data_IF_245069030626
#
_entry.id   IF_245069030626
#
_cell.length_a   1.000
_cell.length_b   1.000
_cell.length_c   1.000
_cell.angle_alpha   90.00
_cell.angle_beta   90.00
_cell.angle_gamma   90.00
#
_symmetry.space_group_name_H-M   'P 1'
#
loop_
_entity.id
_entity.type
_entity.pdbx_description
1 polymer ?
#
# COMPACT_ATOMS: atom_id res chain seq x y z
N UNK A 1 24.06 -7.51 6.03
CA UNK A 1 24.57 -7.87 7.21
C UNK A 1 22.49 -7.51 8.11
N UNK A 2 21.89 -6.97 7.68
CA UNK A 2 20.27 -6.55 8.13
C UNK A 2 19.44 -7.38 7.09
N UNK A 3 19.48 -7.59 6.25
CA UNK A 3 18.89 -8.51 4.86
C UNK A 3 18.78 -10.36 5.50
N UNK A 4 17.59 -10.50 5.80
CA UNK A 4 17.17 -11.79 6.31
C UNK A 4 17.79 -12.69 5.23
N UNK A 5 18.54 -13.57 6.02
CA UNK A 5 18.96 -14.74 5.07
C UNK A 5 17.57 -16.19 5.16
N UNK A 6 17.01 -16.21 5.50
CA UNK A 6 15.73 -16.96 6.09
C UNK A 6 14.64 -16.68 5.57
N UNK A 7 14.18 -15.50 5.10
CA UNK A 7 12.93 -14.90 4.62
C UNK A 7 13.23 -14.46 3.32
N UNK A 8 14.07 -14.23 2.34
CA UNK A 8 14.42 -13.63 1.22
C UNK A 8 15.03 -12.10 1.59
N UNK A 9 16.75 -12.52 0.59
CA UNK A 9 17.44 -11.05 1.02
C UNK A 9 16.56 -9.42 0.45
N UNK A 10 15.64 -9.68 0.13
CA UNK A 10 14.43 -8.32 -0.06
C UNK A 10 14.01 -7.74 1.07
N UNK A 11 13.94 -9.15 2.37
CA UNK A 11 13.60 -8.55 3.61
C UNK A 11 14.18 -8.34 4.54
N UNK A 12 13.98 -7.29 5.39
CA UNK A 12 15.07 -7.16 6.54
C UNK A 12 15.06 -8.27 7.87
N UNK A 13 15.71 -8.76 8.15
CA UNK A 13 15.64 -9.34 9.81
C UNK A 13 15.59 -8.87 10.84
N UNK A 14 13.90 -9.34 10.85
CA UNK A 14 13.28 -8.26 12.52
C UNK A 14 13.73 -8.76 13.58
N UNK A 15 14.32 -10.13 13.44
CA UNK A 15 15.09 -10.83 14.51
C UNK A 15 16.41 -10.45 14.68
N UNK A 16 16.63 -9.48 14.03
CA UNK A 16 18.30 -8.89 14.51
C UNK A 16 18.28 -7.99 15.49
N UNK A 17 19.09 -7.57 16.51
CA UNK A 17 18.54 -6.73 17.47
C UNK A 17 18.67 -4.78 16.70
N UNK A 18 20.02 -4.90 15.58
CA UNK A 18 20.07 -3.80 15.10
C UNK A 18 19.16 -3.31 13.91
N UNK A 19 18.51 -4.08 13.88
CA UNK A 19 17.17 -4.13 12.31
C UNK A 19 16.16 -2.62 12.94
N UNK A 20 15.62 -2.54 14.21
CA UNK A 20 14.90 -1.41 14.93
C UNK A 20 15.41 -0.34 14.89
N UNK A 21 16.80 -0.27 15.84
CA UNK A 21 17.65 0.94 16.04
C UNK A 21 18.36 1.66 14.39
N UNK A 22 18.35 0.75 13.34
CA UNK A 22 18.81 1.55 11.97
C UNK A 22 17.30 2.02 11.40
N UNK A 23 16.22 1.38 11.52
CA UNK A 23 14.77 2.29 11.27
C UNK A 23 14.60 3.33 11.66
N UNK A 24 14.66 3.00 12.96
CA UNK A 24 14.72 4.22 13.83
C UNK A 24 15.88 5.54 13.32
N UNK A 25 16.77 5.36 13.33
CA UNK A 25 17.53 6.28 12.95
C UNK A 25 17.73 6.71 11.53
N UNK A 26 16.90 5.57 10.15
CA UNK A 26 16.33 6.29 8.79
C UNK A 26 15.47 7.07 9.21
N UNK A 27 14.58 6.77 9.97
CA UNK A 27 13.25 7.65 9.81
C UNK A 27 13.49 8.86 10.16
N UNK A 28 14.40 8.98 11.35
CA UNK A 28 14.60 10.24 11.87
C UNK A 28 15.23 11.07 11.48
N UNK A 29 16.22 10.72 10.13
CA UNK A 29 17.12 11.24 9.12
C UNK A 29 16.35 12.07 8.28
N UNK A 30 14.78 11.13 7.53
CA UNK A 30 13.96 11.66 6.98
C UNK A 30 13.10 12.37 7.72
N UNK A 31 12.96 12.71 8.82
CA UNK A 31 11.61 13.52 9.58
C UNK A 31 11.55 14.51 10.26
N UNK A 32 13.18 14.97 10.96
CA UNK A 32 13.49 15.74 11.65
C UNK A 32 14.07 16.66 11.21
N UNK A 33 13.92 18.24 11.99
CA UNK A 33 14.25 19.57 11.18
C UNK A 33 13.58 20.57 11.07
N UNK A 34 14.16 21.78 10.57
CA UNK A 34 13.04 22.09 10.16
C UNK A 34 12.87 21.92 8.55
N UNK A 35 13.18 21.32 7.76
CA UNK A 35 13.04 21.38 6.65
C UNK A 35 13.01 19.74 6.15
N UNK A 36 12.73 18.92 6.69
CA UNK A 36 12.63 17.21 6.49
C UNK A 36 12.35 17.31 4.98
N UNK A 37 13.05 15.69 4.27
CA UNK A 37 12.82 15.05 3.32
C UNK A 37 11.24 15.01 3.48
N UNK A 38 10.65 14.28 4.34
CA UNK A 38 9.53 14.18 3.64
C UNK A 38 8.57 15.60 4.80
N UNK A 39 7.81 16.36 3.86
CA UNK A 39 7.30 17.89 4.31
C UNK A 39 5.85 17.39 4.37
N UNK A 40 5.43 15.99 3.69
CA UNK A 40 3.76 16.09 3.91
C UNK A 40 3.62 15.47 5.18
N UNK A 41 2.02 15.60 5.73
CA UNK A 41 1.49 15.15 6.77
C UNK A 41 1.44 13.50 6.81
N UNK A 42 1.38 13.14 5.73
CA UNK A 42 1.66 11.20 5.79
C UNK A 42 2.83 10.90 6.00
N UNK A 43 3.28 9.76 6.11
CA UNK A 43 4.39 8.77 5.95
C UNK A 43 3.87 7.03 5.56
N UNK A 44 4.58 6.76 4.42
CA UNK A 44 4.28 5.39 4.38
C UNK A 44 5.69 4.65 4.44
N UNK A 45 4.89 3.73 6.19
CA UNK A 45 6.56 2.70 6.68
C UNK A 45 6.27 1.93 5.99
N UNK A 46 5.89 1.22 4.88
CA UNK A 46 5.79 -0.46 4.11
C UNK A 46 5.06 -1.33 4.89
N UNK A 47 5.56 -2.14 5.17
CA UNK A 47 5.23 -3.55 6.16
C UNK A 47 3.84 -4.48 4.89
N UNK A 48 4.56 -4.73 4.02
CA UNK A 48 3.74 -5.78 3.21
C UNK A 48 4.68 -6.86 3.16
N UNK A 49 3.88 -8.52 2.51
CA UNK A 49 4.48 -9.69 2.27
C UNK A 49 5.29 -9.96 3.59
N UNK A 50 5.28 -9.74 4.98
CA UNK A 50 6.98 -11.02 5.63
C UNK A 50 5.94 -12.17 5.88
N UNK A 51 6.58 -12.74 6.02
CA UNK A 51 6.95 -14.04 6.27
C UNK A 51 5.88 -14.74 7.70
N UNK A 52 5.05 -15.78 7.28
CA UNK A 52 3.89 -15.52 8.14
C UNK A 52 3.98 -17.38 8.79
N UNK A 53 5.35 -17.89 8.29
CA UNK A 53 5.61 -19.62 8.59
C UNK A 53 5.50 -20.22 10.30
N UNK A 54 6.21 -18.97 10.82
CA UNK A 54 6.91 -18.72 12.24
C UNK A 54 6.16 -17.35 13.02
N UNK A 55 5.20 -18.36 13.93
CA UNK A 55 4.45 -17.21 15.41
C UNK A 55 5.23 -16.35 15.91
N UNK A 56 6.29 -16.62 15.74
CA UNK A 56 7.19 -15.77 16.89
C UNK A 56 7.70 -14.90 15.84
N UNK A 57 8.14 -15.05 14.80
CA UNK A 57 8.05 -14.22 13.91
C UNK A 57 7.14 -13.01 13.80
N UNK A 58 5.70 -13.53 13.70
CA UNK A 58 4.57 -12.74 13.52
C UNK A 58 4.53 -11.94 14.43
N UNK A 59 4.46 -12.54 15.70
CA UNK A 59 4.76 -11.21 16.63
C UNK A 59 5.77 -10.26 16.56
N UNK A 60 6.86 -10.75 16.62
CA UNK A 60 7.56 -9.57 16.01
C UNK A 60 7.80 -8.06 14.68
N UNK A 61 7.29 -9.31 13.70
CA UNK A 61 6.71 -8.31 12.23
C UNK A 61 5.31 -7.55 13.45
N UNK A 62 4.16 -7.67 14.16
CA UNK A 62 3.49 -7.00 14.53
C UNK A 62 3.97 -5.96 15.46
N UNK A 63 5.22 -6.18 16.61
CA UNK A 63 5.89 -5.38 17.11
C UNK A 63 6.24 -4.19 16.20
N UNK A 64 7.37 -4.12 15.20
CA UNK A 64 7.75 -3.82 14.27
C UNK A 64 6.78 -3.10 13.95
N UNK A 65 5.62 -3.07 13.00
CA UNK A 65 4.70 -2.24 12.91
C UNK A 65 4.09 -1.24 13.62
N UNK A 66 3.83 -1.93 14.88
CA UNK A 66 3.13 -0.98 16.21
C UNK A 66 4.51 0.12 16.12
N UNK A 67 5.25 -0.09 15.98
CA UNK A 67 6.69 0.56 16.59
C UNK A 67 6.93 1.59 16.10
N UNK A 68 6.90 1.59 14.70
CA UNK A 68 6.89 2.41 13.65
C UNK A 68 5.83 3.42 13.32
N UNK A 69 4.91 3.09 13.39
CA UNK A 69 4.00 3.91 13.45
C UNK A 69 3.85 4.99 15.04
N UNK A 70 4.30 4.31 15.80
CA UNK A 70 4.64 5.76 16.93
C UNK A 70 5.55 6.29 16.90
N UNK A 71 7.03 5.46 16.11
CA UNK A 71 8.15 6.19 15.77
C UNK A 71 7.62 7.55 14.81
N UNK A 72 7.09 7.24 13.71
CA UNK A 72 6.35 8.25 12.61
C UNK A 72 5.59 9.14 13.28
N UNK A 73 4.52 8.85 14.58
CA UNK A 73 3.80 10.06 15.03
C UNK A 73 4.47 10.91 15.77
N UNK A 74 5.73 10.41 16.64
CA UNK A 74 6.59 11.43 17.41
C UNK A 74 7.04 12.32 16.44
N UNK A 75 6.92 12.10 15.18
CA UNK A 75 7.42 13.36 14.32
C UNK A 75 6.30 13.98 14.02
N UNK A 76 4.99 13.98 14.11
CA UNK A 76 3.77 15.00 13.98
C UNK A 76 3.01 13.89 12.42
N UNK A 77 3.71 12.76 12.13
CA UNK A 77 3.01 12.66 10.76
C UNK A 77 2.38 11.56 10.64
N UNK A 78 1.05 11.25 10.10
CA UNK A 78 -0.03 10.35 9.98
C UNK A 78 1.05 8.97 9.44
N UNK A 79 0.70 7.92 10.20
CA UNK A 79 1.15 6.60 9.37
C UNK A 79 0.50 6.30 8.66
N UNK A 80 1.28 5.65 7.41
CA UNK A 80 0.28 4.73 6.30
C UNK A 80 1.48 3.67 6.07
N UNK A 81 0.56 2.45 6.12
CA UNK A 81 1.01 1.10 5.91
C UNK A 81 0.43 0.10 5.03
N UNK A 82 1.11 -0.88 3.99
CA UNK A 82 0.63 -1.93 3.29
C UNK A 82 -0.20 -2.57 4.47
N UNK A 83 -1.13 -2.97 3.87
CA UNK A 83 -2.09 -3.96 4.66
C UNK A 83 -1.59 -5.67 4.67
N UNK A 84 -1.02 -6.63 5.52
CA UNK A 84 -0.80 -7.01 5.95
C UNK A 84 -1.23 -7.79 7.01
N UNK A 85 -2.08 -7.47 7.88
CA UNK A 85 -2.65 -7.99 9.29
C UNK A 85 -3.42 -9.14 9.09
N UNK A 86 -4.30 -9.50 8.18
CA UNK A 86 -4.87 -10.85 7.98
C UNK A 86 -4.30 -11.82 7.72
N UNK A 87 -2.75 -11.54 7.24
CA UNK A 87 -1.65 -12.56 6.79
C UNK A 87 -0.58 -12.72 8.14
N UNK A 88 -0.42 -11.60 8.65
CA UNK A 88 0.42 -11.52 9.62
C UNK A 88 -0.28 -11.82 10.71
N UNK A 89 -1.42 -12.72 11.14
CA UNK A 89 -2.31 -12.91 11.63
C UNK A 89 -1.31 -13.53 13.69
N UNK A 90 -1.87 -12.61 14.49
CA UNK A 90 -1.39 -12.67 15.78
C UNK A 90 -1.71 -11.56 16.69
N UNK A 91 -1.17 -12.03 18.32
CA UNK A 91 -2.20 -11.21 19.41
C UNK A 91 -1.41 -10.13 19.78
N UNK A 92 -0.30 -9.57 19.53
CA UNK A 92 0.58 -8.40 19.57
C UNK A 92 -0.60 -7.14 18.72
N UNK A 93 -1.15 -6.09 19.47
CA UNK A 93 -1.83 -5.23 19.10
C UNK A 93 -0.99 -4.38 18.09
N UNK A 94 -1.47 -4.14 17.17
CA UNK A 94 -0.85 -3.35 16.44
C UNK A 94 -1.63 -1.65 16.24
N UNK A 95 -1.41 -0.54 16.54
CA UNK A 95 -2.18 1.09 16.53
C UNK A 95 -2.74 0.97 15.09
N UNK A 96 -4.47 0.61 15.24
CA UNK A 96 -4.95 1.34 14.42
C UNK A 96 -6.10 2.92 13.95
N UNK A 97 -5.95 3.55 15.24
CA UNK A 97 -6.16 5.02 15.50
C UNK A 97 -5.64 5.92 14.92
N UNK A 98 -5.72 6.96 13.62
CA UNK A 98 -4.94 7.88 12.93
C UNK A 98 -4.46 6.57 12.04
N UNK A 99 -4.27 5.54 11.95
CA UNK A 99 -3.32 4.90 10.89
C UNK A 99 -4.15 4.58 9.37
N UNK A 100 -3.41 4.89 8.51
CA UNK A 100 -3.92 4.57 7.18
C UNK A 100 -3.56 3.31 6.27
N UNK A 101 -4.13 2.21 6.11
CA UNK A 101 -3.90 1.25 5.46
C UNK A 101 -4.13 0.90 3.64
N UNK A 102 -3.47 0.85 3.22
CA UNK A 102 -3.54 0.61 1.61
C UNK A 102 -4.02 -1.15 1.75
N UNK A 103 -5.37 -0.98 1.08
CA UNK A 103 -5.87 -2.07 1.03
C UNK A 103 -5.96 -3.17 -0.32
N UNK A 104 -4.93 -3.97 -0.75
CA UNK A 104 -4.66 -4.60 -2.02
C UNK A 104 -5.47 -6.05 -2.42
N UNK A 105 -4.97 -6.78 -1.44
CA UNK A 105 -5.59 -8.12 -1.64
C UNK A 105 -6.22 -8.62 -0.41
N UNK A 106 -7.18 -9.26 0.07
CA UNK A 106 -7.79 -10.07 1.18
C UNK A 106 -7.08 -10.76 1.82
N UNK A 107 -6.36 -11.24 1.03
CA UNK A 107 -5.51 -12.57 2.18
C UNK A 107 -4.63 -12.22 2.99
N UNK A 108 -4.12 -10.71 2.45
CA UNK A 108 -3.06 -9.89 3.67
C UNK A 108 -3.93 -8.98 4.12
N UNK A 109 -5.24 -8.07 3.76
CA UNK A 109 -5.72 -7.41 4.82
C UNK A 109 -6.93 -7.19 4.42
N UNK A 110 -8.08 -8.17 5.01
CA UNK A 110 -9.22 -8.10 4.66
C UNK A 110 -9.84 -7.08 4.86
N UNK A 111 -10.55 -6.04 4.40
CA UNK A 111 -11.05 -5.07 4.25
C UNK A 111 -12.06 -4.62 5.76
N UNK A 112 -12.99 -5.35 5.72
CA UNK A 112 -14.12 -5.50 6.61
C UNK A 112 -13.43 -5.61 8.30
N UNK A 113 -12.62 -6.34 8.03
CA UNK A 113 -11.87 -6.91 9.73
C UNK A 113 -11.07 -5.38 9.88
N UNK A 114 -10.03 -5.02 8.53
CA UNK A 114 -9.39 -3.93 8.95
C UNK A 114 -10.01 -2.82 9.17
N UNK A 115 -11.11 -2.34 8.51
CA UNK A 115 -11.75 -0.90 8.99
C UNK A 115 -12.39 -0.75 10.70
N UNK A 116 -12.84 -2.40 10.70
CA UNK A 116 -13.54 -2.87 12.10
C UNK A 116 -12.75 -2.48 13.38
N UNK A 117 -11.25 -2.70 13.28
CA UNK A 117 -10.01 -2.18 13.77
C UNK A 117 -9.71 -0.83 14.34
N UNK A 118 -10.65 -0.05 12.75
CA UNK A 118 -10.15 1.27 13.17
C UNK A 118 -9.56 1.95 12.27
N UNK A 119 -8.54 1.13 11.37
CA UNK A 119 -7.67 1.73 10.07
C UNK A 119 -8.55 2.59 9.18
N UNK A 120 -8.04 3.68 8.78
CA UNK A 120 -8.38 3.92 7.41
C UNK A 120 -7.79 3.78 6.30
N UNK A 121 -8.82 3.28 5.30
CA UNK A 121 -8.39 2.53 4.00
C UNK A 121 -8.22 3.12 3.22
N UNK A 122 -7.20 2.60 2.56
CA UNK A 122 -7.40 3.39 0.97
C UNK A 122 -7.52 2.34 -0.11
N UNK A 123 -8.17 2.17 -1.75
CA UNK A 123 -8.36 0.72 -1.99
C UNK A 123 -7.17 0.88 -3.65
N UNK A 124 -6.67 -0.14 -3.71
CA UNK A 124 -5.20 -0.43 -4.28
C UNK A 124 -5.65 -1.69 -4.64
N UNK A 125 -6.91 -2.57 -4.93
CA UNK A 125 -6.88 -3.91 -5.69
C UNK A 125 -5.90 -4.39 -6.77
N UNK A 126 -5.14 -5.07 -6.25
CA UNK A 126 -4.00 -5.66 -6.82
C UNK A 126 -4.18 -6.45 -8.47
N UNK A 127 -5.04 -6.76 -8.61
CA UNK A 127 -5.88 -7.32 -9.63
C UNK A 127 -6.67 -6.63 -10.56
N UNK A 128 -6.55 -5.68 -10.08
CA UNK A 128 -6.74 -4.01 -10.92
C UNK A 128 -6.59 -2.68 -11.41
N UNK A 129 -5.35 -2.30 -10.13
CA UNK A 129 -4.88 -1.70 -10.36
C UNK A 129 -3.31 -1.75 -10.59
N UNK A 130 -2.78 -2.95 -10.35
CA UNK A 130 -1.21 -2.60 -10.00
C UNK A 130 -1.07 -2.85 -11.77
N UNK A 131 0.10 -2.43 -12.03
CA UNK A 131 0.75 -2.34 -13.51
C UNK A 131 2.77 -2.65 -13.20
N UNK A 132 2.63 -3.92 -13.58
CA UNK A 132 3.97 -5.02 -13.09
C UNK A 132 4.14 -5.33 -15.09
N UNK A 133 5.00 -4.47 -15.31
CA UNK A 133 5.53 -4.48 -16.65
C UNK A 133 6.17 -6.01 -16.98
N UNK A 134 5.84 -6.74 -18.23
CA UNK A 134 6.31 -7.99 -18.27
C UNK A 134 6.15 -9.03 -17.28
N UNK A 135 5.67 -9.07 -16.12
CA UNK A 135 5.50 -10.15 -15.04
C UNK A 135 4.52 -11.41 -15.57
N UNK A 136 3.61 -10.94 -15.86
CA UNK A 136 2.48 -12.25 -17.04
C UNK A 136 1.61 -12.22 -16.10
N UNK A 137 1.78 -12.02 -14.52
CA UNK A 137 1.08 -12.48 -13.14
C UNK A 137 -0.04 -12.03 -12.67
N UNK A 138 0.53 -10.13 -13.38
CA UNK A 138 -0.56 -8.87 -13.10
C UNK A 138 -0.36 -8.08 -14.44
N UNK A 139 -0.77 -7.12 -14.77
CA UNK A 139 -1.11 -6.27 -15.78
C UNK A 139 -0.16 -5.29 -16.54
N UNK A 140 0.44 -5.63 -17.88
CA UNK A 140 1.53 -5.11 -18.18
C UNK A 140 0.83 -3.59 -18.32
N UNK A 141 -0.57 -3.83 -18.85
CA UNK A 141 -1.48 -2.42 -19.11
C UNK A 141 -2.41 -2.64 -18.09
N UNK A 142 -3.20 -1.74 -17.54
CA UNK A 142 -4.75 -1.44 -16.89
C UNK A 142 -5.71 -1.74 -18.05
N UNK A 143 -6.56 -2.18 -17.89
CA UNK A 143 -7.87 -2.31 -18.69
C UNK A 143 -8.55 -1.08 -17.88
N UNK A 144 -8.09 0.01 -18.70
CA UNK A 144 -8.57 1.57 -18.39
C UNK A 144 -10.66 1.50 -18.66
N UNK A 145 -11.05 0.54 -19.31
CA UNK A 145 -12.45 0.55 -20.27
C UNK A 145 -13.30 -0.21 -18.62
N UNK A 146 -12.76 -0.80 -18.13
CA UNK A 146 -13.39 -1.65 -17.15
C UNK A 146 -13.45 -0.97 -15.92
N UNK A 147 -11.76 -0.38 -15.52
CA UNK A 147 -11.87 0.46 -14.74
C UNK A 147 -12.68 1.72 -14.48
N UNK A 148 -12.68 2.31 -16.02
CA UNK A 148 -13.76 3.37 -15.91
C UNK A 148 -14.73 2.95 -15.52
N UNK A 149 -15.72 1.98 -16.16
CA UNK A 149 -17.48 1.73 -16.21
C UNK A 149 -17.73 1.06 -14.70
N UNK A 150 -16.48 0.14 -14.53
CA UNK A 150 -17.21 -0.65 -13.22
C UNK A 150 -16.42 -0.29 -11.71
N UNK A 151 -15.24 0.18 -11.96
CA UNK A 151 -14.41 0.30 -10.92
C UNK A 151 -14.62 1.72 -10.07
N UNK A 152 -14.82 1.89 -8.64
CA UNK A 152 -15.10 3.48 -7.59
C UNK A 152 -13.83 2.95 -6.46
N UNK A 153 -13.39 3.83 -6.21
CA UNK A 153 -12.65 3.95 -4.92
C UNK A 153 -13.02 3.58 -3.46
N UNK A 154 -14.80 3.09 -3.54
CA UNK A 154 -15.28 2.53 -2.72
C UNK A 154 -15.37 0.68 -2.55
N UNK A 155 -14.69 0.51 -3.89
CA UNK A 155 -14.51 -1.40 -4.35
C UNK A 155 -13.37 -1.44 -3.40
N UNK A 156 -13.63 -1.75 -2.28
CA UNK A 156 -12.11 -2.28 -1.53
C UNK A 156 -11.46 -3.63 -1.51
N UNK A 157 -11.03 -4.55 -2.78
CA UNK A 157 -11.23 -5.83 -3.12
C UNK A 157 -11.84 -6.40 -3.62
N UNK A 158 -12.89 -7.44 -2.65
CA UNK A 158 -14.57 -8.17 -3.32
C UNK A 158 -15.27 -6.99 -2.62
N UNK A 159 -15.26 -6.13 -1.91
CA UNK A 159 -16.10 -5.56 -0.81
C UNK A 159 -16.53 -4.28 -1.61
N UNK A 160 -18.08 -3.69 -1.58
CA UNK A 160 -18.62 -2.45 -2.39
C UNK A 160 -18.75 -1.71 -0.71
N UNK A 161 -18.24 -0.84 -0.47
CA UNK A 161 -18.63 0.58 0.57
C UNK A 161 -19.88 1.38 -0.31
N UNK A 162 -20.54 1.94 0.42
CA UNK A 162 -21.29 2.75 0.30
C UNK A 162 -20.54 4.33 -0.04
N UNK A 163 -20.95 5.04 -1.04
CA UNK A 163 -20.14 5.48 -1.57
C UNK A 163 -20.40 6.79 -0.28
N UNK A 164 -19.15 7.56 -0.13
CA UNK A 164 -18.53 8.64 0.56
C UNK A 164 -18.46 8.16 1.62
N UNK A 165 -18.21 6.29 2.46
CA UNK A 165 -17.47 6.17 3.57
C UNK A 165 -16.78 6.70 4.54
N UNK A 166 -16.53 7.15 5.64
CA UNK A 166 -15.36 8.20 6.03
C UNK A 166 -14.36 7.24 6.44
N UNK A 167 -14.63 6.11 6.21
CA UNK A 167 -13.38 5.02 6.34
C UNK A 167 -12.26 4.88 5.11
N UNK A 168 -12.87 4.95 4.41
CA UNK A 168 -12.44 4.90 2.99
C UNK A 168 -11.77 6.47 2.37
N UNK A 169 -10.67 6.99 2.30
CA UNK A 169 -10.08 7.81 1.68
C UNK A 169 -10.29 8.17 0.22
N UNK A 170 -9.99 6.84 -0.43
CA UNK A 170 -9.74 7.03 -1.72
C UNK A 170 -8.93 5.99 -2.57
N UNK A 171 -9.07 5.71 -3.78
CA UNK A 171 -8.21 5.02 -4.51
C UNK A 171 -6.67 5.63 -4.65
N UNK A 172 -6.06 4.22 -5.07
CA UNK A 172 -4.33 4.54 -5.59
C UNK A 172 -3.80 3.55 -6.69
N UNK A 173 -3.28 3.64 -7.64
CA UNK A 173 -2.24 2.40 -8.13
C UNK A 173 -1.20 2.06 -8.19
N UNK A 174 -0.32 1.19 -8.29
CA UNK A 174 0.32 1.23 -8.49
C UNK A 174 1.58 0.43 -9.35
N UNK A 175 3.22 0.67 -9.95
CA UNK A 175 3.69 0.33 -10.78
C UNK A 175 4.73 -0.32 -10.13
N UNK A 176 4.79 -1.89 -10.44
CA UNK A 176 5.91 -2.54 -10.06
C UNK A 176 7.32 -3.32 -11.06
N UNK A 177 7.92 -2.81 -10.35
CA UNK A 177 9.46 -2.92 -11.49
C UNK A 177 10.00 -4.63 -11.33
N UNK A 178 9.04 -5.81 -11.03
CA UNK A 178 9.41 -6.59 -10.47
C UNK A 178 10.89 -7.45 -11.40
N UNK A 179 10.29 -7.16 -12.65
CA UNK A 179 10.96 -7.09 -14.17
C UNK A 179 11.83 -6.14 -14.56
N UNK A 180 11.65 -5.08 -14.44
CA UNK A 180 12.52 -3.81 -15.00
C UNK A 180 14.46 -4.52 -15.02
N UNK A 181 14.62 -3.50 -16.37
CA UNK A 181 16.09 -4.20 -16.08
C UNK A 181 16.57 -5.03 -17.87
N UNK A 182 15.20 -5.75 -17.93
CA UNK A 182 15.10 -6.89 -19.19
C UNK A 182 14.66 -5.71 -20.52
N UNK A 183 15.20 -4.70 -21.18
CA UNK A 183 14.73 -3.70 -21.47
C UNK A 183 13.86 -3.33 -21.77
N UNK A 184 13.15 -2.74 -20.67
CA UNK A 184 12.29 -2.16 -20.12
C UNK A 184 13.02 -0.84 -20.02
N UNK A 185 12.39 0.93 -20.54
CA UNK A 185 13.02 2.02 -20.73
C UNK A 185 11.74 2.97 -19.80
N UNK A 186 12.67 3.89 -19.12
CA UNK A 186 11.71 5.07 -18.30
C UNK A 186 10.10 5.23 -19.55
N UNK A 187 10.35 5.42 -20.72
CA UNK A 187 9.72 5.76 -21.95
C UNK A 187 8.40 4.70 -21.91
N UNK A 188 8.90 3.00 -21.55
CA UNK A 188 7.78 2.17 -21.45
C UNK A 188 7.05 1.84 -21.09
N UNK A 189 7.62 2.42 -18.98
CA UNK A 189 6.48 2.79 -18.05
C UNK A 189 5.82 3.92 -18.01
N UNK A 190 6.12 5.06 -18.94
CA UNK A 190 5.12 6.61 -18.95
C UNK A 190 4.50 5.92 -19.81
N UNK A 191 4.31 4.93 -21.17
CA UNK A 191 3.11 4.86 -21.57
C UNK A 191 2.11 3.41 -21.39
N UNK A 192 2.59 2.84 -20.30
CA UNK A 192 1.79 2.61 -18.98
C UNK A 192 1.06 3.00 -18.29
N UNK A 193 1.85 4.07 -17.77
CA UNK A 193 0.78 4.83 -16.42
C UNK A 193 0.01 5.86 -17.16
N UNK A 194 0.67 6.38 -18.26
CA UNK A 194 -0.11 7.53 -18.91
C UNK A 194 -1.59 7.26 -18.95
N UNK A 195 -2.20 6.04 -19.97
CA UNK A 195 -3.48 5.99 -20.34
C UNK A 195 -4.41 5.63 -18.67
N UNK A 196 -3.36 4.85 -17.71
CA UNK A 196 -3.96 4.64 -16.52
C UNK A 196 -4.61 6.27 -15.82
N UNK A 197 -3.40 6.68 -15.85
CA UNK A 197 -3.49 7.72 -14.85
C UNK A 197 -4.40 9.07 -15.20
N UNK A 198 -5.02 8.86 -16.26
CA UNK A 198 -6.65 9.84 -16.91
C UNK A 198 -7.59 8.91 -16.26
N UNK A 199 -8.21 7.94 -16.75
CA UNK A 199 -8.82 7.49 -16.33
C UNK A 199 -8.74 7.17 -14.72
N UNK A 200 -7.61 7.27 -14.07
CA UNK A 200 -7.71 6.82 -12.64
C UNK A 200 -8.16 8.21 -11.45
N UNK A 201 -7.93 9.17 -12.31
CA UNK A 201 -7.54 10.81 -12.04
C UNK A 201 -9.07 11.49 -11.83
N UNK A 202 -10.29 10.78 -13.07
CA UNK A 202 -11.20 11.21 -12.99
C UNK A 202 -11.83 10.24 -11.60
N UNK A 203 -11.57 8.61 -11.29
CA UNK A 203 -12.19 8.33 -10.69
C UNK A 203 -11.82 8.37 -8.97
N UNK A 204 -10.93 9.13 -8.94
CA UNK A 204 -10.15 9.59 -7.80
C UNK A 204 -10.63 10.96 -7.06
N UNK A 205 -10.96 11.62 -8.21
CA UNK A 205 -11.43 12.73 -7.85
C UNK A 205 -12.97 12.90 -7.62
N UNK A 206 -13.80 12.14 -8.09
CA UNK A 206 -15.14 11.70 -8.30
C UNK A 206 -15.60 10.92 -7.27
N UNK A 207 -15.01 9.99 -7.02
CA UNK A 207 -14.91 9.21 -6.06
C UNK A 207 -16.52 7.93 -6.60
N UNK A 208 -17.21 8.39 -7.80
CA UNK A 208 -18.06 7.81 -8.36
C UNK A 208 -18.11 7.36 -9.74
N UNK A 209 -18.82 6.14 -10.35
CA UNK A 209 -19.08 6.31 -11.97
C UNK A 209 -20.08 7.74 -12.32
N UNK A 210 -19.32 7.92 -13.53
CA UNK A 210 -19.67 8.96 -14.80
C UNK A 210 -20.84 8.33 -15.29
N UNK A 211 -21.71 9.32 -15.66
CA UNK A 211 -22.85 9.24 -16.96
C UNK A 211 -22.03 9.49 -18.24
N UNK A 212 -20.81 9.82 -18.41
CA UNK A 212 -20.07 9.90 -19.90
C UNK A 212 -20.05 8.70 -20.24
N UNK A 213 -20.01 8.03 -21.57
CA UNK A 213 -19.23 7.11 -22.52
C UNK A 213 -17.78 7.04 -22.18
N UNK A 214 -17.21 5.84 -21.70
CA UNK A 214 -15.88 5.51 -22.23
C UNK A 214 -15.39 6.12 -23.57
N UNK A 215 -16.72 6.19 -24.67
CA UNK A 215 -15.52 6.50 -26.10
C UNK A 215 -15.84 7.72 -26.02
N UNK A 216 -16.47 8.52 -25.42
CA UNK A 216 -16.18 10.09 -25.25
C UNK A 216 -15.46 10.61 -24.29
N UNK A 217 -14.48 9.77 -23.64
CA UNK A 217 -13.55 10.31 -22.35
C UNK A 217 -12.51 9.89 -23.01
N UNK A 218 -12.27 9.01 -23.37
CA UNK A 218 -10.52 8.42 -24.30
C UNK A 218 -10.21 9.12 -25.27
#
# INVERSE_FOLDING_TARGET
ELASEKYGVDHLDITNPKTLPFLDALWKEYLEGDTPVFMGPRVHIGTDEYNNSDSAVVEQFRLLADHLIHHVESFGKQACLWGSLTHAKGNTPVKSDNVVMSLWYNGFAEPDSMLSLGYKGISIPDGLTYIVPRAGYYYDYLNIQHLFNNWTPNIVADKTFDYGDPRILGGMFAVWNDICGNGISVKDIHHRVYPALQTLSQKFWTGRSTTQPFATFD
#
